data_IF_164664225247
#
_entry.id   IF_164664225247
#
_cell.length_a   1.000
_cell.length_b   1.000
_cell.length_c   1.000
_cell.angle_alpha   90.00
_cell.angle_beta   90.00
_cell.angle_gamma   90.00
#
_symmetry.space_group_name_H-M   'P 1'
#
loop_
_entity.id
_entity.type
_entity.pdbx_description
1 polymer ?
#
# COMPACT_ATOMS: atom_id res chain seq x y z
N UNK A 1 12.26 17.83 7.64
CA UNK A 1 13.70 17.86 8.15
C UNK A 1 13.41 19.59 7.60
N UNK A 2 14.16 20.66 8.61
CA UNK A 2 13.95 22.01 8.54
C UNK A 2 14.54 22.58 7.73
N UNK A 3 14.14 23.57 7.07
CA UNK A 3 14.90 24.55 5.97
C UNK A 3 16.37 24.44 5.99
N UNK A 4 16.61 25.11 7.05
CA UNK A 4 17.97 25.08 7.30
C UNK A 4 18.60 24.14 7.41
N UNK A 5 18.61 22.81 7.34
CA UNK A 5 19.06 21.57 7.54
C UNK A 5 19.18 20.62 5.61
N UNK A 6 18.30 21.87 5.04
CA UNK A 6 18.63 20.92 3.47
C UNK A 6 19.26 21.92 2.99
N UNK A 7 19.53 23.34 3.72
CA UNK A 7 20.95 23.94 2.92
C UNK A 7 22.39 23.85 3.14
N UNK A 8 22.38 22.91 4.02
CA UNK A 8 23.74 22.52 4.89
C UNK A 8 24.09 20.85 4.60
N UNK A 9 23.35 20.59 3.16
CA UNK A 9 23.55 19.08 2.69
C UNK A 9 24.70 19.39 1.39
N UNK A 10 25.69 17.78 1.58
CA UNK A 10 26.94 18.14 0.57
C UNK A 10 26.40 17.31 -0.65
N UNK A 11 26.26 17.38 -1.79
CA UNK A 11 25.22 17.39 -3.25
C UNK A 11 24.93 15.30 -3.16
N UNK A 12 25.79 14.74 -2.84
CA UNK A 12 25.46 13.49 -2.28
C UNK A 12 24.55 12.98 -1.00
N UNK A 13 24.97 13.99 0.13
CA UNK A 13 23.25 13.58 0.93
C UNK A 13 22.07 14.45 0.80
N UNK A 14 21.79 15.45 -0.61
CA UNK A 14 20.80 15.83 -1.35
C UNK A 14 20.22 14.80 -1.77
N UNK A 15 21.19 14.91 -2.90
CA UNK A 15 20.92 13.33 -3.85
C UNK A 15 20.10 11.82 -2.85
N UNK A 16 20.45 11.43 -2.09
CA UNK A 16 20.61 10.37 -1.29
C UNK A 16 19.33 10.37 -0.48
N UNK A 17 18.85 11.94 -0.04
CA UNK A 17 17.55 12.39 0.75
C UNK A 17 16.27 12.23 -0.33
N UNK A 18 16.79 12.94 -1.73
CA UNK A 18 15.30 13.35 -2.45
C UNK A 18 15.20 11.75 -2.88
N UNK A 19 16.34 11.16 -3.22
CA UNK A 19 15.99 9.40 -3.51
C UNK A 19 14.90 8.85 -2.30
N UNK A 20 15.85 9.09 -1.13
CA UNK A 20 14.97 8.05 -0.29
C UNK A 20 13.49 8.56 0.17
N UNK A 21 13.18 10.05 -0.26
CA UNK A 21 12.05 10.49 -0.49
C UNK A 21 11.25 10.23 -1.51
N UNK A 22 11.70 10.00 -2.72
CA UNK A 22 11.14 8.82 -3.76
C UNK A 22 10.93 7.54 -3.53
N UNK A 23 11.87 7.03 -3.01
CA UNK A 23 11.37 5.82 -2.97
C UNK A 23 10.70 5.36 -2.11
N UNK A 24 10.53 6.49 -0.45
CA UNK A 24 9.27 6.19 0.19
C UNK A 24 7.97 6.77 -0.84
N UNK A 25 7.68 7.56 -0.96
CA UNK A 25 6.55 8.08 -1.59
C UNK A 25 5.99 6.77 -2.75
N UNK A 26 7.09 6.21 -3.75
CA UNK A 26 6.41 5.27 -4.24
C UNK A 26 5.82 3.91 -3.72
N UNK A 27 6.73 3.45 -2.79
CA UNK A 27 6.50 2.56 -1.81
C UNK A 27 5.14 2.77 -1.37
N UNK A 28 4.64 3.66 -0.51
CA UNK A 28 3.67 4.33 -0.04
C UNK A 28 2.16 4.41 -1.23
N UNK A 29 2.72 4.74 -2.46
CA UNK A 29 1.73 4.78 -3.53
C UNK A 29 1.41 3.07 -3.58
N UNK A 30 2.43 2.30 -3.96
CA UNK A 30 1.89 0.98 -4.30
C UNK A 30 0.98 0.28 -2.89
N UNK A 31 1.37 0.77 -2.03
CA UNK A 31 0.77 0.17 -0.85
C UNK A 31 -1.08 -0.11 -0.55
N UNK A 32 -1.26 1.34 -1.31
CA UNK A 32 -2.21 1.87 -1.42
C UNK A 32 -3.10 0.95 -2.80
N UNK A 33 -1.92 0.57 -3.51
CA UNK A 33 -2.47 -0.03 -5.03
C UNK A 33 -2.83 -1.74 -4.47
N UNK A 34 -2.69 -1.77 -3.20
CA UNK A 34 -2.68 -3.55 -2.96
C UNK A 34 -3.73 -2.95 -2.18
N UNK A 35 -4.07 -1.94 -1.16
CA UNK A 35 -4.59 -2.24 -0.49
C UNK A 35 -6.70 -2.17 -1.53
N UNK A 36 -5.96 -1.17 -2.25
CA UNK A 36 -7.34 -1.35 -3.53
C UNK A 36 -8.05 -2.09 -4.09
N UNK A 37 -6.69 -2.96 -4.45
CA UNK A 37 -6.95 -4.25 -5.18
C UNK A 37 -7.75 -5.77 -4.04
N UNK A 38 -7.43 -5.41 -2.71
CA UNK A 38 -7.74 -5.97 -1.60
C UNK A 38 -9.56 -6.23 -1.50
N UNK A 39 -9.59 -4.54 -1.43
CA UNK A 39 -10.99 -4.02 -0.96
C UNK A 39 -11.83 -4.74 -2.61
N UNK A 40 -11.54 -4.32 -3.96
CA UNK A 40 -12.12 -4.13 -4.85
C UNK A 40 -12.21 -6.04 -4.78
N UNK A 41 -11.30 -6.73 -4.57
CA UNK A 41 -11.52 -8.43 -4.58
C UNK A 41 -12.81 -8.36 -3.58
N UNK A 42 -12.52 -8.07 -2.15
CA UNK A 42 -13.73 -8.84 -0.92
C UNK A 42 -15.00 -7.90 -2.08
N UNK A 43 -15.11 -6.74 -2.19
CA UNK A 43 -16.32 -6.31 -2.86
C UNK A 43 -16.95 -7.55 -4.03
N UNK A 44 -16.17 -8.24 -4.75
CA UNK A 44 -16.43 -8.68 -6.23
C UNK A 44 -16.24 -10.68 -5.74
N UNK A 45 -16.31 -10.63 -4.77
CA UNK A 45 -16.04 -12.26 -4.03
C UNK A 45 -17.31 -12.83 -4.37
N UNK A 46 -18.89 -12.39 -4.32
CA UNK A 46 -19.73 -12.77 -4.21
C UNK A 46 -20.44 -13.06 -6.06
N UNK A 47 -19.33 -12.26 -6.51
CA UNK A 47 -19.57 -12.54 -8.18
C UNK A 47 -18.69 -13.66 -9.34
N UNK A 48 -17.28 -13.60 -8.19
CA UNK A 48 -16.64 -14.40 -8.68
C UNK A 48 -16.04 -15.90 -8.90
N UNK A 49 -16.04 -16.53 -9.77
CA UNK A 49 -16.09 -18.00 -10.15
C UNK A 49 -14.99 -18.21 -8.79
N UNK A 50 -15.25 -19.86 -8.20
CA UNK A 50 -14.88 -20.19 -6.83
C UNK A 50 -13.00 -20.73 -7.73
N UNK A 51 -12.14 -20.31 -7.31
CA UNK A 51 -10.77 -20.25 -7.06
C UNK A 51 -10.07 -18.85 -7.73
N UNK A 52 -10.93 -17.87 -7.76
CA UNK A 52 -10.18 -16.52 -8.23
C UNK A 52 -9.04 -15.92 -7.21
N UNK A 53 -8.21 -15.10 -7.60
CA UNK A 53 -7.67 -15.19 -7.02
C UNK A 53 -7.17 -13.20 -6.78
N UNK A 54 -6.80 -12.31 -5.94
CA UNK A 54 -7.08 -11.31 -6.16
C UNK A 54 -6.15 -10.67 -6.97
N UNK A 55 -4.80 -11.17 -7.71
CA UNK A 55 -4.30 -10.93 -8.96
C UNK A 55 -4.66 -11.06 -10.35
N UNK A 56 -5.97 -12.25 -10.08
CA UNK A 56 -6.71 -12.08 -11.41
C UNK A 56 -7.81 -10.73 -11.94
N UNK A 57 -8.01 -10.50 -10.56
CA UNK A 57 -8.91 -8.56 -10.99
C UNK A 57 -7.97 -7.56 -11.13
N UNK A 58 -6.74 -7.02 -10.90
CA UNK A 58 -5.38 -6.72 -11.23
C UNK A 58 -4.27 -6.92 -10.77
N UNK A 59 -3.45 -7.01 -11.71
CA UNK A 59 -1.94 -7.24 -11.73
C UNK A 59 -1.22 -6.28 -11.88
N UNK A 60 -0.20 -6.16 -10.90
CA UNK A 60 0.99 -4.92 -10.89
C UNK A 60 2.24 -5.47 -11.26
N UNK A 61 2.71 -4.56 -12.48
CA UNK A 61 4.23 -4.47 -12.08
C UNK A 61 5.45 -4.91 -11.52
N UNK A 62 5.15 -3.67 -10.49
CA UNK A 62 6.07 -3.89 -9.12
C UNK A 62 5.52 -5.25 -8.34
N UNK A 63 4.48 -5.84 -8.27
CA UNK A 63 4.48 -6.82 -7.02
C UNK A 63 5.72 -8.29 -7.38
N UNK A 64 5.68 -7.95 -8.62
CA UNK A 64 7.39 -9.11 -9.04
C UNK A 64 8.51 -8.81 -7.60
N UNK A 65 8.26 -7.57 -7.84
CA UNK A 65 9.87 -6.53 -7.23
C UNK A 65 9.68 -6.42 -5.66
N UNK A 66 8.12 -6.42 -5.28
CA UNK A 66 7.82 -6.02 -3.76
C UNK A 66 7.20 -7.17 -2.93
N UNK A 67 6.73 -7.96 -3.50
CA UNK A 67 6.52 -9.43 -2.60
C UNK A 67 7.59 -10.01 -1.81
N UNK A 68 8.69 -9.75 -2.52
CA UNK A 68 10.08 -10.22 -1.81
C UNK A 68 10.87 -9.62 -0.89
N UNK A 69 10.35 -8.07 -0.70
CA UNK A 69 10.96 -6.99 0.02
C UNK A 69 10.08 -6.39 1.20
N UNK A 70 8.78 -6.88 1.36
CA UNK A 70 7.92 -6.56 2.59
C UNK A 70 8.62 -7.28 3.72
N UNK A 71 8.50 -6.42 4.88
CA UNK A 71 9.07 -7.11 6.38
C UNK A 71 7.51 -7.04 6.98
N UNK A 72 7.59 -8.12 7.89
CA UNK A 72 6.23 -8.93 8.31
C UNK A 72 5.32 -7.65 9.62
N UNK A 73 6.43 -6.92 9.94
CA UNK A 73 5.79 -5.64 10.50
C UNK A 73 4.78 -4.86 9.42
N UNK A 74 5.62 -4.78 8.18
CA UNK A 74 4.53 -4.18 6.85
C UNK A 74 3.56 -4.55 6.71
N UNK A 75 3.52 -6.17 6.30
CA UNK A 75 2.19 -7.29 6.59
C UNK A 75 1.47 -6.54 7.57
N UNK A 76 1.61 -6.82 8.96
CA UNK A 76 0.59 -6.62 9.81
C UNK A 76 -0.18 -5.10 9.89
N UNK A 77 0.75 -4.22 9.69
CA UNK A 77 0.53 -2.69 9.31
C UNK A 77 -0.85 -2.63 8.48
N UNK A 78 -0.21 -3.44 7.43
CA UNK A 78 -1.54 -3.46 5.80
C UNK A 78 -2.92 -3.96 6.53
N UNK A 79 -2.77 -5.45 7.40
CA UNK A 79 -3.38 -6.41 7.79
C UNK A 79 -4.24 -5.37 8.58
N UNK A 80 -3.78 -4.15 9.61
CA UNK A 80 -4.80 -3.43 10.70
C UNK A 80 -5.50 -3.05 9.85
N UNK A 81 -4.79 -1.83 8.61
CA UNK A 81 -5.34 -0.89 7.87
C UNK A 81 -6.55 -1.63 6.85
N UNK A 82 -6.54 -2.79 6.53
CA UNK A 82 -7.85 -3.72 6.02
C UNK A 82 -9.09 -3.76 6.74
N UNK A 83 -8.54 -4.52 8.44
CA UNK A 83 -9.52 -4.70 9.22
C UNK A 83 -10.55 -3.30 9.63
N UNK A 84 -9.73 -2.17 10.08
CA UNK A 84 -10.28 -0.83 9.77
C UNK A 84 -10.88 -0.09 8.74
N UNK A 85 -10.92 -0.58 7.51
CA UNK A 85 -11.56 -0.14 6.33
C UNK A 85 -13.22 -0.95 6.60
N UNK A 86 -12.07 -2.37 6.82
CA UNK A 86 -13.95 -3.95 6.89
C UNK A 86 -14.98 -2.69 7.81
N UNK A 87 -14.14 -2.84 9.13
CA UNK A 87 -15.46 -2.09 10.36
C UNK A 87 -15.98 -1.05 9.99
N UNK A 88 -15.18 -0.04 9.52
CA UNK A 88 -15.96 1.27 8.99
C UNK A 88 -17.49 0.56 8.20
N UNK A 89 -17.26 -0.01 6.87
CA UNK A 89 -18.31 -0.30 6.00
C UNK A 89 -19.31 -1.16 7.09
N UNK A 90 -18.99 -2.30 7.78
CA UNK A 90 -20.07 -2.59 8.04
C UNK A 90 -20.63 -2.19 9.12
N UNK A 91 -20.37 -0.99 10.06
CA UNK A 91 -20.99 0.18 10.96
C UNK A 91 -21.85 1.00 10.07
N UNK A 92 -21.49 1.51 8.47
CA UNK A 92 -22.42 2.27 7.52
C UNK A 92 -23.74 1.19 7.56
N UNK A 93 -23.44 -0.17 6.55
CA UNK A 93 -24.45 -1.17 6.95
C UNK A 93 -25.28 -1.40 7.38
N UNK A 94 -25.21 -1.37 9.35
CA UNK A 94 -25.92 -1.32 10.22
C UNK A 94 -26.57 -0.33 10.32
N UNK A 95 -26.58 0.57 10.12
CA UNK A 95 -27.38 1.80 9.99
C UNK A 95 -28.09 2.26 8.73
N UNK A 96 -28.09 1.00 7.69
CA UNK A 96 -29.01 1.35 6.47
C UNK A 96 -29.95 0.24 6.54
#
# INVERSE_FOLDING_TARGET
MQYLEYCNLTYRSFVNALKGYRNKSERDSNERLIIMRKIMFASLLPHLKKGAKETDILSFDFEKKVITKMTEEEILEMEKEIELVKSFWAKQDAKA
#
